data_IF_202654998981
#
_entry.id   IF_202654998981
#
_cell.length_a   1.000
_cell.length_b   1.000
_cell.length_c   1.000
_cell.angle_alpha   90.00
_cell.angle_beta   90.00
_cell.angle_gamma   90.00
#
_symmetry.space_group_name_H-M   'P 1'
#
loop_
_entity.id
_entity.type
_entity.pdbx_description
1 polymer ?
#
# COMPACT_ATOMS: atom_id res chain seq x y z
N UNK A 1 -22.14 -22.51 -30.15
CA UNK A 1 -20.65 -21.59 -30.02
C UNK A 1 -21.69 -20.30 -29.63
N UNK A 2 -22.39 -19.38 -29.92
CA UNK A 2 -22.95 -18.36 -29.56
C UNK A 2 -23.23 -18.48 -28.15
N UNK A 3 -24.34 -19.77 -28.01
CA UNK A 3 -24.94 -19.48 -26.18
C UNK A 3 -23.22 -19.56 -25.33
N UNK A 4 -22.32 -20.07 -25.58
CA UNK A 4 -21.25 -20.29 -24.78
C UNK A 4 -20.35 -19.00 -24.90
N UNK A 5 -20.85 -18.01 -25.57
CA UNK A 5 -20.16 -17.06 -26.09
C UNK A 5 -20.83 -15.80 -25.10
N UNK A 6 -21.89 -16.04 -25.14
CA UNK A 6 -22.94 -15.18 -24.01
C UNK A 6 -22.61 -15.51 -22.93
N UNK A 7 -22.81 -16.52 -22.22
CA UNK A 7 -22.67 -17.40 -20.75
C UNK A 7 -21.01 -16.47 -20.56
N UNK A 8 -19.66 -16.51 -21.19
CA UNK A 8 -18.68 -15.91 -20.89
C UNK A 8 -18.56 -14.73 -20.99
N UNK A 9 -19.30 -13.64 -21.79
CA UNK A 9 -19.24 -12.19 -21.62
C UNK A 9 -20.04 -11.69 -20.16
N UNK A 10 -21.12 -12.75 -19.87
CA UNK A 10 -21.76 -12.11 -18.99
C UNK A 10 -21.02 -12.60 -17.44
N UNK A 11 -20.42 -13.64 -17.00
CA UNK A 11 -19.57 -14.25 -16.25
C UNK A 11 -18.26 -12.88 -15.96
N UNK A 12 -17.75 -12.94 -16.93
CA UNK A 12 -16.58 -11.18 -17.33
C UNK A 12 -17.25 -9.82 -16.91
N UNK A 13 -18.23 -9.73 -16.86
CA UNK A 13 -19.25 -8.51 -16.67
C UNK A 13 -19.60 -8.95 -15.07
N UNK A 14 -20.23 -9.60 -14.68
CA UNK A 14 -19.72 -9.92 -13.15
C UNK A 14 -18.69 -10.15 -12.40
N UNK A 15 -17.64 -10.60 -12.76
CA UNK A 15 -16.71 -10.25 -12.33
C UNK A 15 -15.98 -9.16 -12.08
N UNK A 16 -15.71 -8.54 -13.37
CA UNK A 16 -15.86 -6.81 -14.10
C UNK A 16 -16.23 -6.13 -12.85
N UNK A 17 -17.44 -6.53 -12.23
CA UNK A 17 -18.49 -5.80 -11.43
C UNK A 17 -17.81 -6.04 -10.00
N UNK A 18 -17.62 -7.07 -9.47
CA UNK A 18 -17.52 -7.57 -7.92
C UNK A 18 -15.57 -6.79 -7.68
N UNK A 19 -14.77 -6.63 -8.95
CA UNK A 19 -13.66 -6.23 -8.91
C UNK A 19 -14.17 -4.75 -8.24
N UNK A 20 -15.11 -4.32 -9.28
CA UNK A 20 -15.36 -2.97 -9.11
C UNK A 20 -16.06 -2.37 -7.99
N UNK A 21 -16.83 -3.27 -6.86
CA UNK A 21 -17.51 -3.46 -5.94
C UNK A 21 -17.18 -3.94 -4.76
N UNK A 22 -16.30 -4.21 -4.25
CA UNK A 22 -15.86 -5.65 -3.18
C UNK A 22 -16.97 -5.78 -2.59
N UNK A 23 -17.43 -4.53 -2.14
CA UNK A 23 -18.61 -4.55 -1.12
C UNK A 23 -19.71 -5.49 -1.03
N UNK A 24 -20.01 -5.97 -2.85
CA UNK A 24 -21.06 -6.58 -2.59
C UNK A 24 -20.65 -8.31 -1.89
N UNK A 25 -19.28 -8.78 -1.82
CA UNK A 25 -19.08 -9.73 -1.64
C UNK A 25 -18.33 -9.71 -0.36
N UNK A 26 -18.17 -8.90 0.23
CA UNK A 26 -17.53 -8.03 1.72
C UNK A 26 -18.56 -7.51 2.32
N UNK A 27 -19.46 -7.96 2.87
CA UNK A 27 -20.85 -7.39 3.48
C UNK A 27 -20.65 -7.03 5.02
N UNK A 28 -19.97 -7.46 5.45
CA UNK A 28 -19.80 -7.15 7.20
C UNK A 28 -18.78 -6.02 6.91
N UNK A 29 -19.18 -4.98 7.90
CA UNK A 29 -18.24 -3.90 8.15
C UNK A 29 -18.47 -3.02 9.56
N UNK A 30 -17.01 -2.21 9.87
CA UNK A 30 -16.75 -1.61 10.64
C UNK A 30 -15.96 -0.80 10.40
N UNK A 31 -16.64 0.60 10.60
CA UNK A 31 -15.94 2.19 10.53
C UNK A 31 -15.34 2.26 11.77
N UNK A 32 -14.23 3.35 11.77
CA UNK A 32 -13.28 3.54 13.39
C UNK A 32 -12.35 4.94 12.67
N UNK A 33 -12.05 6.23 12.88
CA UNK A 33 -11.27 7.03 12.63
C UNK A 33 -11.11 7.31 10.81
N UNK A 34 -11.80 7.08 10.31
CA UNK A 34 -11.74 7.43 8.69
C UNK A 34 -11.57 6.13 7.79
N UNK A 35 -11.19 4.49 8.64
CA UNK A 35 -11.11 3.59 8.22
C UNK A 35 -11.90 2.66 8.24
N UNK A 36 -12.55 2.34 7.02
CA UNK A 36 -13.88 1.45 6.92
C UNK A 36 -12.97 -0.34 6.91
N UNK A 37 -13.19 -0.67 7.96
CA UNK A 37 -12.77 -2.28 7.49
C UNK A 37 -14.20 -3.75 7.09
N UNK A 38 -13.52 -3.86 6.08
CA UNK A 38 -14.72 -5.19 5.55
C UNK A 38 -13.97 -6.67 5.35
N UNK A 39 -14.87 -7.30 5.86
CA UNK A 39 -14.94 -8.60 5.42
C UNK A 39 -15.72 -9.52 5.10
N UNK A 40 -15.92 -10.87 4.53
CA UNK A 40 -17.21 -11.98 3.92
C UNK A 40 -17.10 -12.45 5.25
N UNK A 41 -16.18 -13.02 5.71
CA UNK A 41 -16.67 -13.58 7.33
C UNK A 41 -16.84 -12.98 8.41
N UNK A 42 -16.06 -13.62 9.81
CA UNK A 42 -16.26 -12.60 11.16
C UNK A 42 -15.32 -11.47 10.47
N UNK A 43 -15.86 -10.31 11.43
CA UNK A 43 -14.95 -8.69 11.82
C UNK A 43 -13.52 -9.51 12.72
N UNK A 44 -12.58 -8.94 12.30
CA UNK A 44 -11.53 -8.95 13.37
C UNK A 44 -11.65 -8.97 14.48
N UNK A 45 -11.20 -8.96 15.58
CA UNK A 45 -10.84 -8.27 16.90
C UNK A 45 -10.03 -7.92 17.37
N UNK A 46 -10.29 -6.91 17.79
CA UNK A 46 -9.25 -5.48 18.44
C UNK A 46 -8.83 -4.66 17.16
N UNK A 47 -9.69 -4.33 16.38
CA UNK A 47 -9.44 -3.63 15.10
C UNK A 47 -9.09 -2.31 15.97
N UNK A 48 -9.99 -1.62 16.48
CA UNK A 48 -9.63 -0.31 17.24
C UNK A 48 -7.91 0.18 17.55
N UNK A 49 -7.09 -0.82 18.26
CA UNK A 49 -5.95 -0.73 18.62
C UNK A 49 -4.83 -0.73 17.31
N UNK A 50 -5.33 -1.38 16.14
CA UNK A 50 -4.34 -1.28 15.19
C UNK A 50 -5.14 -0.31 14.31
N UNK A 51 -5.81 0.02 14.02
CA UNK A 51 -6.31 1.41 13.41
C UNK A 51 -5.66 2.70 14.10
N UNK A 52 -5.96 3.19 15.46
CA UNK A 52 -4.76 3.66 16.16
C UNK A 52 -3.60 3.95 15.73
N UNK A 53 -2.63 2.90 15.74
CA UNK A 53 -1.12 3.53 15.57
C UNK A 53 -1.19 3.00 14.21
N UNK A 54 -2.09 2.82 13.19
CA UNK A 54 -2.01 3.06 11.79
C UNK A 54 -2.22 4.62 11.26
N UNK A 55 -3.51 5.14 12.05
CA UNK A 55 -4.00 6.42 11.77
C UNK A 55 -3.27 7.59 12.37
N UNK A 56 -1.85 7.03 13.56
CA UNK A 56 -1.02 7.94 14.08
C UNK A 56 -0.20 8.11 12.70
N UNK A 57 0.54 7.17 12.09
CA UNK A 57 1.41 7.26 11.14
C UNK A 57 1.04 7.84 9.83
N UNK A 58 -0.16 7.53 9.67
CA UNK A 58 -0.89 8.55 8.50
C UNK A 58 -1.07 9.98 8.36
N UNK A 59 -0.87 10.11 10.09
CA UNK A 59 -1.80 11.12 10.13
C UNK A 59 -0.78 12.70 9.94
N UNK A 60 1.04 11.73 10.33
CA UNK A 60 2.08 12.66 9.57
C UNK A 60 2.48 13.77 8.11
N UNK A 61 1.40 12.63 7.53
CA UNK A 61 1.87 13.02 6.13
C UNK A 61 0.87 13.62 5.20
N UNK A 62 1.78 14.45 4.79
CA UNK A 62 1.27 15.46 4.10
C UNK A 62 0.49 16.35 3.15
N UNK A 63 -0.34 14.64 2.76
CA UNK A 63 -1.27 14.15 1.77
C UNK A 63 -2.76 13.80 3.04
N UNK A 64 -2.40 13.35 3.75
CA UNK A 64 -3.74 13.67 4.75
C UNK A 64 -4.54 14.37 5.20
N UNK A 65 -5.72 14.21 5.21
CA UNK A 65 -6.83 15.05 5.41
C UNK A 65 -7.53 14.79 6.60
N UNK A 66 -7.83 15.41 7.88
CA UNK A 66 -8.78 14.53 8.68
C UNK A 66 -10.27 13.86 8.36
N UNK A 67 -10.77 14.22 6.79
CA UNK A 67 -11.76 13.93 6.56
C UNK A 67 -11.27 12.71 5.69
N UNK A 68 -10.21 12.29 5.34
CA UNK A 68 -9.69 11.11 4.86
C UNK A 68 -10.09 9.84 4.91
N UNK A 69 -10.88 9.45 3.97
CA UNK A 69 -11.24 7.67 4.47
C UNK A 69 -10.83 6.50 3.47
N UNK A 70 -9.92 5.65 4.47
CA UNK A 70 -9.92 4.31 3.88
C UNK A 70 -10.77 3.48 3.88
N UNK A 71 -10.98 2.73 2.70
CA UNK A 71 -11.39 1.15 2.61
C UNK A 71 -10.58 0.16 3.00
N UNK A 72 -10.65 -0.57 4.32
CA UNK A 72 -10.04 -1.95 3.96
C UNK A 72 -10.23 -3.26 3.98
N UNK A 73 -10.28 -4.16 2.96
CA UNK A 73 -10.47 -5.14 2.83
C UNK A 73 -9.50 -6.67 3.31
N UNK A 74 -9.92 -7.35 4.56
CA UNK A 74 -9.93 -8.84 4.76
C UNK A 74 -10.56 -9.61 4.41
N UNK A 75 -9.56 -10.29 3.27
CA UNK A 75 -9.95 -11.74 2.51
C UNK A 75 -9.77 -12.41 3.98
N UNK A 76 -10.51 -13.40 3.45
CA UNK A 76 -10.34 -14.96 4.74
C UNK A 76 -9.25 -15.63 4.11
N UNK A 77 -8.98 -15.79 3.04
CA UNK A 77 -7.74 -16.32 2.35
C UNK A 77 -6.53 -15.97 1.27
N UNK A 78 -5.51 -16.62 1.11
CA UNK A 78 -4.77 -16.19 -0.33
C UNK A 78 -5.65 -16.21 -1.45
N UNK A 79 -6.53 -16.84 -1.65
CA UNK A 79 -7.22 -17.48 -2.51
C UNK A 79 -7.82 -16.32 -3.13
N UNK A 80 -8.91 -15.25 -2.08
CA UNK A 80 -9.94 -14.28 -2.16
C UNK A 80 -8.90 -13.06 -2.27
N UNK A 81 -7.95 -12.76 -1.27
CA UNK A 81 -6.68 -12.03 -1.67
C UNK A 81 -6.16 -11.97 -3.41
N UNK A 82 -6.13 -12.79 -3.55
CA UNK A 82 -5.68 -12.78 -5.30
C UNK A 82 -6.84 -12.31 -6.07
N UNK A 83 -7.97 -13.29 -6.17
CA UNK A 83 -8.67 -12.84 -6.69
C UNK A 83 -9.40 -11.89 -7.09
N UNK A 84 -9.52 -11.09 -6.25
CA UNK A 84 -9.83 -9.46 -6.00
C UNK A 84 -8.45 -8.26 -6.18
N UNK A 85 -7.62 -8.88 -6.49
CA UNK A 85 -6.45 -8.07 -7.16
C UNK A 85 -5.52 -8.46 -7.96
N UNK A 86 -6.19 -9.02 -8.83
CA UNK A 86 -5.20 -9.83 -10.13
C UNK A 86 -4.05 -8.96 -10.52
N UNK A 87 -4.48 -7.78 -10.76
CA UNK A 87 -3.44 -6.95 -11.53
C UNK A 87 -2.36 -5.51 -10.67
N UNK A 88 -2.32 -5.93 -9.40
CA UNK A 88 -1.88 -5.13 -8.55
C UNK A 88 -0.53 -5.72 -7.87
N UNK A 89 -0.13 -5.16 -7.76
CA UNK A 89 2.05 -5.29 -6.62
C UNK A 89 1.54 -5.17 -5.41
N UNK A 90 2.14 -6.14 -4.95
CA UNK A 90 2.44 -6.03 -3.09
C UNK A 90 2.10 -7.64 -2.61
N UNK A 91 2.55 -7.95 -1.94
CA UNK A 91 2.91 -9.30 -1.06
C UNK A 91 1.52 -9.02 0.23
N UNK A 92 2.02 -8.12 0.94
CA UNK A 92 1.25 -8.18 1.95
C UNK A 92 -0.13 -7.10 2.42
N UNK A 93 0.13 -6.39 0.99
CA UNK A 93 -0.65 -5.63 0.47
C UNK A 93 -1.16 -4.81 -0.90
N UNK A 94 -2.15 -4.30 -1.19
CA UNK A 94 -2.29 -4.24 -2.75
C UNK A 94 -3.83 -3.44 -2.66
N UNK A 95 -3.64 -2.01 -3.00
CA UNK A 95 -4.16 -0.72 -3.45
C UNK A 95 -4.96 -1.33 -4.96
N UNK A 96 -6.30 -1.18 -4.73
CA UNK A 96 -6.76 -0.89 -6.16
C UNK A 96 -7.27 0.38 -6.57
N UNK A 97 -6.32 0.14 -8.23
CA UNK A 97 -5.87 1.55 -8.93
C UNK A 97 -7.33 2.70 -9.04
N UNK A 98 -8.36 1.76 -9.19
CA UNK A 98 -9.63 2.23 -9.80
C UNK A 98 -10.56 2.96 -8.39
N UNK A 99 -10.25 2.85 -7.46
CA UNK A 99 -11.62 2.74 -5.94
C UNK A 99 -10.54 3.20 -5.21
N UNK A 100 -9.26 2.56 -4.59
CA UNK A 100 -8.68 3.05 -3.66
C UNK A 100 -8.49 1.94 -2.68
N UNK A 101 -9.61 1.01 -2.49
CA UNK A 101 -9.39 0.05 -1.61
C UNK A 101 -8.49 -0.75 -1.37
N UNK A 102 -8.10 -0.73 0.07
CA UNK A 102 -6.98 -1.99 0.39
C UNK A 102 -6.99 -3.04 1.13
N UNK A 103 -6.62 -3.91 0.12
CA UNK A 103 -6.89 -5.13 0.48
C UNK A 103 -5.18 -5.90 1.16
N UNK A 104 -5.79 -6.33 2.39
CA UNK A 104 -4.65 -6.84 3.31
C UNK A 104 -4.56 -8.66 3.09
N UNK A 105 -3.16 -9.18 2.78
CA UNK A 105 -3.31 -10.77 2.98
C UNK A 105 -3.96 -11.61 3.38
N UNK A 106 -3.26 -11.70 4.51
CA UNK A 106 -3.33 -12.53 5.67
C UNK A 106 -2.86 -11.67 6.87
N UNK A 107 -4.21 -10.05 7.12
CA UNK A 107 -4.17 -9.79 8.79
C UNK A 107 -4.36 -10.44 9.70
N UNK A 108 -3.71 -10.45 11.36
CA UNK A 108 -4.13 -10.70 11.84
C UNK A 108 -4.19 -9.53 12.90
N UNK A 109 -5.02 -8.76 13.58
CA UNK A 109 -5.41 -7.95 13.86
C UNK A 109 -5.22 -8.48 15.60
N UNK A 110 -5.75 -9.76 15.98
CA UNK A 110 -5.16 -9.95 17.57
C UNK A 110 -3.28 -9.81 17.71
N UNK A 111 -2.93 -10.69 16.94
CA UNK A 111 -1.15 -10.51 16.94
C UNK A 111 -0.34 -9.01 16.37
N UNK A 112 -0.89 -8.72 15.55
CA UNK A 112 -1.13 -6.96 15.05
C UNK A 112 0.15 -7.11 13.89
N UNK A 113 -0.73 -8.29 12.96
CA UNK A 113 0.88 -8.49 12.37
C UNK A 113 -0.05 -8.69 10.77
N UNK A 114 0.72 -9.00 9.63
CA UNK A 114 0.39 -9.47 8.50
C UNK A 114 1.63 -10.43 7.70
N UNK A 115 1.10 -11.56 6.75
CA UNK A 115 1.84 -12.20 6.56
C UNK A 115 1.23 -11.76 5.28
N UNK A 116 2.16 -12.61 3.84
CA UNK A 116 1.77 -12.91 2.76
C UNK A 116 0.85 -13.68 2.41
N UNK A 117 1.11 -14.97 3.22
CA UNK A 117 -0.20 -16.26 3.56
C UNK A 117 -0.48 -16.34 4.74
N UNK A 118 -1.88 -16.93 5.22
CA UNK A 118 -1.68 -17.34 6.73
C UNK A 118 -0.48 -18.14 6.97
N UNK A 119 0.08 -18.16 7.86
CA UNK A 119 1.39 -19.24 8.24
C UNK A 119 2.45 -18.98 7.63
N UNK A 120 2.28 -17.78 6.86
CA UNK A 120 4.01 -17.83 6.08
C UNK A 120 4.98 -16.93 7.14
N UNK A 121 6.30 -17.35 6.82
CA UNK A 121 7.37 -17.27 7.60
C UNK A 121 7.60 -15.84 7.71
N UNK A 122 7.26 -14.94 6.47
CA UNK A 122 7.60 -13.26 6.36
C UNK A 122 6.33 -12.84 6.86
N UNK A 123 6.98 -11.51 8.19
CA UNK A 123 5.52 -10.68 8.42
C UNK A 123 6.02 -9.56 8.66
N UNK A 124 4.99 -8.23 8.84
CA UNK A 124 5.13 -7.21 9.08
C UNK A 124 4.35 -6.74 9.72
N UNK A 125 4.73 -5.23 10.55
CA UNK A 125 3.24 -4.77 11.62
C UNK A 125 2.55 -4.76 11.02
N UNK A 126 1.36 -4.98 11.58
CA UNK A 126 0.00 -4.35 10.38
C UNK A 126 -0.34 -3.12 10.55
N UNK A 127 -0.10 -2.21 11.76
CA UNK A 127 -0.45 -1.17 11.67
C UNK A 127 0.60 -0.23 10.91
N UNK A 128 1.73 -0.36 10.38
CA UNK A 128 2.74 0.14 9.36
C UNK A 128 2.26 -0.36 8.13
N UNK A 129 1.86 -1.60 7.60
CA UNK A 129 1.84 -1.89 6.44
C UNK A 129 0.36 -1.29 6.07
N UNK A 130 -0.57 -1.00 7.07
CA UNK A 130 -2.27 -0.10 6.89
C UNK A 130 -1.99 1.48 6.36
N UNK A 131 -0.32 1.61 7.01
CA UNK A 131 -0.50 3.42 7.00
C UNK A 131 0.68 3.43 5.62
N UNK A 132 1.36 2.66 5.48
CA UNK A 132 1.79 2.58 3.94
C UNK A 132 1.09 2.38 2.82
N UNK A 133 -0.19 1.45 3.07
CA UNK A 133 -1.04 1.47 1.96
C UNK A 133 -2.00 2.72 1.72
N UNK A 134 -2.30 2.86 3.00
CA UNK A 134 -3.22 4.57 3.08
C UNK A 134 -2.05 5.47 2.16
N UNK A 135 -1.29 5.66 2.50
CA UNK A 135 -0.22 6.68 1.59
C UNK A 135 -0.23 6.19 0.32
N UNK A 136 0.15 5.10 -0.38
CA UNK A 136 -0.28 4.41 -0.89
C UNK A 136 -1.61 4.95 -2.07
N UNK A 137 -2.63 4.95 -1.32
CA UNK A 137 -3.80 4.80 -1.68
C UNK A 137 -3.68 6.62 -1.69
N UNK A 138 -3.36 7.33 -0.76
CA UNK A 138 -2.93 9.27 -0.43
C UNK A 138 -2.66 9.53 -1.89
N UNK A 139 -1.44 9.23 -2.12
CA UNK A 139 -0.68 9.40 -3.54
C UNK A 139 -1.35 9.25 -4.87
N UNK A 140 -2.01 7.64 -5.04
CA UNK A 140 -3.14 7.39 -6.28
C UNK A 140 -3.96 9.16 -6.36
N UNK A 141 -4.94 9.39 -5.37
CA UNK A 141 -5.28 10.13 -5.44
C UNK A 141 -4.83 11.39 -6.45
N UNK A 142 -3.63 12.11 -6.12
CA UNK A 142 -2.69 12.88 -7.03
C UNK A 142 -2.90 12.89 -8.44
N UNK A 143 -3.38 11.48 -8.97
CA UNK A 143 -3.16 11.30 -10.42
C UNK A 143 -4.73 11.12 -11.15
N UNK A 144 -4.47 11.14 -12.34
CA UNK A 144 -5.68 10.91 -13.09
C UNK A 144 -5.68 9.52 -12.95
N UNK A 145 -6.88 8.66 -13.19
CA UNK A 145 -7.02 7.27 -12.99
C UNK A 145 -6.39 5.97 -13.16
N UNK A 146 -5.67 5.97 -14.54
CA UNK A 146 -5.23 5.40 -15.18
C UNK A 146 -3.21 5.79 -15.91
N UNK A 147 -2.97 7.13 -15.30
CA UNK A 147 -1.46 7.25 -15.31
C UNK A 147 -0.59 6.81 -14.15
N UNK A 148 -1.74 6.41 -13.12
CA UNK A 148 -0.93 5.34 -12.23
C UNK A 148 -0.05 4.51 -12.45
N UNK A 149 -0.59 3.99 -13.41
CA UNK A 149 -0.13 2.49 -13.46
C UNK A 149 0.98 2.74 -14.34
N UNK A 150 1.11 3.32 -15.20
CA UNK A 150 2.87 3.61 -15.73
C UNK A 150 3.64 4.62 -15.47
N UNK A 151 3.44 5.23 -14.14
CA UNK A 151 4.49 5.65 -13.30
C UNK A 151 5.58 4.87 -12.55
N UNK A 152 6.95 5.08 -12.95
CA UNK A 152 7.58 4.29 -11.70
C UNK A 152 7.60 4.37 -10.40
N UNK A 153 7.33 3.06 -9.66
CA UNK A 153 6.22 2.91 -8.04
C UNK A 153 7.47 3.52 -7.47
N UNK A 154 8.57 3.95 -7.39
CA UNK A 154 9.86 4.28 -6.49
C UNK A 154 9.64 5.49 -5.91
N UNK A 155 8.96 6.64 -6.37
CA UNK A 155 8.76 7.86 -5.36
C UNK A 155 7.18 6.93 -4.27
N UNK A 156 6.23 6.96 -4.97
CA UNK A 156 5.22 6.50 -4.25
C UNK A 156 5.70 5.38 -3.03
N UNK A 157 5.92 4.33 -3.80
CA UNK A 157 7.02 2.81 -2.72
C UNK A 157 7.60 3.72 -1.27
N UNK A 158 8.71 4.54 -1.66
CA UNK A 158 9.36 5.28 -1.15
C UNK A 158 8.72 6.29 -0.19
N UNK A 159 7.81 6.96 -0.43
CA UNK A 159 6.82 7.83 0.30
C UNK A 159 6.32 7.01 1.29
N UNK A 160 5.06 5.74 0.47
CA UNK A 160 4.79 4.97 1.47
C UNK A 160 5.54 4.13 2.83
N UNK A 161 6.86 3.93 2.71
CA UNK A 161 7.93 3.40 3.07
C UNK A 161 7.91 4.12 4.41
N UNK A 162 8.53 5.50 4.05
CA UNK A 162 8.70 6.61 4.79
C UNK A 162 7.69 6.85 5.90
N UNK A 163 6.32 7.21 5.54
CA UNK A 163 5.00 7.26 6.58
C UNK A 163 4.84 5.97 7.08
N UNK A 164 5.15 4.37 6.70
CA UNK A 164 4.88 3.51 7.17
C UNK A 164 6.17 3.17 8.68
N UNK A 165 7.06 4.03 8.26
CA UNK A 165 8.00 4.15 9.00
C UNK A 165 8.78 2.45 9.15
N UNK A 166 8.90 1.86 8.20
CA UNK A 166 9.89 0.98 8.02
C UNK A 166 11.17 0.94 7.88
N UNK A 167 11.90 2.20 8.78
CA UNK A 167 12.96 2.77 8.54
C UNK A 167 13.40 2.07 10.36
N UNK A 168 12.68 1.32 10.78
CA UNK A 168 12.98 1.16 11.94
C UNK A 168 14.00 -0.39 12.07
N UNK A 169 13.96 -1.34 11.16
CA UNK A 169 15.03 -2.33 11.07
C UNK A 169 15.78 -2.55 9.74
N UNK A 170 16.27 -1.23 9.40
CA UNK A 170 17.21 -0.94 8.49
C UNK A 170 17.85 0.52 9.37
N UNK A 171 19.57 0.62 9.09
CA UNK A 171 20.21 1.66 9.13
C UNK A 171 20.58 2.45 7.43
N UNK A 172 20.93 3.68 7.72
CA UNK A 172 21.15 4.05 6.09
C UNK A 172 22.66 3.21 5.28
N UNK A 173 23.41 2.89 6.11
CA UNK A 173 24.15 2.07 5.47
C UNK A 173 23.68 1.04 4.93
N UNK A 174 22.74 0.08 5.27
CA UNK A 174 21.93 -1.02 4.86
C UNK A 174 21.82 -0.78 3.24
N UNK A 175 21.08 0.74 2.90
CA UNK A 175 20.61 1.07 1.87
C UNK A 175 22.06 0.97 1.00
N UNK A 176 23.24 0.58 1.24
CA UNK A 176 24.57 1.11 -0.15
C UNK A 176 25.01 -0.16 -0.26
N UNK A 177 24.25 -1.18 0.53
CA UNK A 177 24.80 -2.84 0.15
C UNK A 177 23.99 -3.26 -1.15
N UNK A 178 24.90 -4.22 -1.73
CA UNK A 178 24.25 -5.20 -3.36
C UNK A 178 23.64 -6.02 -3.15
N UNK A 179 23.20 -5.95 -1.89
CA UNK A 179 21.99 -7.29 -1.55
C UNK A 179 20.65 -6.77 -1.37
N UNK A 180 19.69 -7.11 -2.24
CA UNK A 180 18.17 -6.27 -2.82
C UNK A 180 17.36 -7.76 -1.81
N UNK A 181 16.33 -7.09 -0.53
CA UNK A 181 15.31 -7.45 -0.56
C UNK A 181 14.05 -6.79 -0.87
N UNK A 182 12.48 -7.15 -0.84
CA UNK A 182 12.08 -6.02 -1.38
C UNK A 182 11.74 -4.89 -0.14
N UNK A 183 11.91 -5.40 1.34
CA UNK A 183 11.69 -4.74 2.46
C UNK A 183 13.12 -3.80 2.62
N UNK A 184 14.10 -3.85 1.53
CA UNK A 184 15.61 -3.29 1.93
C UNK A 184 15.03 -2.24 0.45
N UNK A 185 14.56 -2.48 -0.23
CA UNK A 185 13.89 -1.99 -1.65
C UNK A 185 12.50 -0.81 -1.08
N UNK A 186 12.01 -0.99 -0.73
CA UNK A 186 11.02 -0.34 0.30
C UNK A 186 11.81 1.02 1.09
N UNK A 187 12.69 0.30 1.88
CA UNK A 187 14.03 1.44 2.34
C UNK A 187 14.61 2.12 1.87
N UNK A 188 15.05 1.51 0.55
CA UNK A 188 16.21 2.59 0.12
C UNK A 188 15.58 3.42 -1.02
N UNK A 189 13.86 3.44 -1.40
CA UNK A 189 13.01 4.53 -2.18
C UNK A 189 12.57 5.32 -0.96
N UNK A 190 12.59 4.83 0.16
CA UNK A 190 12.16 5.59 1.50
C UNK A 190 13.14 6.61 1.74
N UNK A 191 14.79 6.20 1.59
CA UNK A 191 16.06 7.14 1.51
C UNK A 191 15.84 8.24 0.63
N UNK A 192 15.94 8.20 -0.38
CA UNK A 192 15.73 8.46 -1.86
C UNK A 192 15.05 9.63 -1.71
N UNK A 193 13.46 9.67 -1.91
CA UNK A 193 12.13 10.20 -1.14
C UNK A 193 13.02 10.99 -0.37
N UNK A 194 12.89 10.66 0.99
CA UNK A 194 13.23 11.91 2.12
C UNK A 194 14.48 12.54 2.12
N UNK A 195 15.33 12.19 1.44
CA UNK A 195 16.77 13.16 0.74
C UNK A 195 16.47 13.98 0.17
N UNK A 196 15.90 13.96 -1.29
CA UNK A 196 15.45 14.94 -2.16
C UNK A 196 14.56 15.80 -1.48
N UNK A 197 13.43 15.91 -0.72
CA UNK A 197 12.68 16.45 0.31
C UNK A 197 13.34 17.29 1.17
N UNK A 198 14.44 16.64 1.85
CA UNK A 198 15.23 17.45 2.77
C UNK A 198 16.06 18.30 1.83
N UNK A 199 16.62 17.93 0.90
CA UNK A 199 17.78 18.81 0.49
C UNK A 199 17.53 20.05 -1.24
N UNK A 200 15.76 19.61 -0.95
CA UNK A 200 15.15 20.25 -2.14
C UNK A 200 14.21 21.66 -1.36
N UNK A 201 14.06 21.25 -0.09
CA UNK A 201 13.04 21.59 0.91
C UNK A 201 11.40 21.65 0.01
N UNK A 202 11.26 20.47 -0.06
CA UNK A 202 9.72 20.39 -0.45
C UNK A 202 9.19 19.50 -0.36
N UNK A 203 7.56 19.76 -0.58
CA UNK A 203 6.66 18.19 -0.48
C UNK A 203 6.55 17.26 -1.31
N UNK A 204 6.14 16.36 -0.69
CA UNK A 204 6.22 14.88 -1.37
C UNK A 204 5.35 15.11 -2.74
N UNK A 205 3.93 16.30 -2.75
CA UNK A 205 3.43 16.50 -4.02
C UNK A 205 3.92 17.33 -5.23
N UNK A 206 5.00 18.12 -4.83
CA UNK A 206 6.27 18.73 -5.89
C UNK A 206 7.19 17.88 -5.87
N UNK A 207 7.61 16.84 -5.21
CA UNK A 207 8.70 15.73 -5.79
C UNK A 207 8.33 14.91 -6.67
N UNK A 208 6.60 14.75 -6.91
CA UNK A 208 6.14 13.85 -7.67
C UNK A 208 5.68 14.62 -9.18
N UNK A 209 5.88 15.61 -8.88
CA UNK A 209 5.47 16.30 -10.37
C UNK A 209 6.95 17.12 -10.72
N UNK A 210 8.20 16.58 -10.16
CA UNK A 210 9.37 16.35 -10.57
C UNK A 210 9.72 15.27 -11.72
N UNK A 211 10.27 15.71 -12.40
CA UNK A 211 11.40 14.72 -13.58
C UNK A 211 12.20 13.97 -13.22
N UNK A 212 12.23 13.82 -11.61
CA UNK A 212 13.81 13.11 -11.26
C UNK A 212 13.76 11.85 -11.27
N UNK A 213 14.84 11.16 -12.28
CA UNK A 213 14.52 9.98 -12.74
C UNK A 213 15.38 8.77 -11.20
N UNK A 214 15.59 7.54 -11.12
CA UNK A 214 15.28 6.89 -10.48
C UNK A 214 17.27 6.70 -10.03
N UNK A 215 17.95 7.10 -11.17
CA UNK A 215 19.36 7.45 -10.86
C UNK A 215 19.65 8.78 -10.34
N UNK A 216 18.71 9.36 -10.14
CA UNK A 216 19.85 10.63 -9.81
C UNK A 216 19.24 11.04 -8.92
N UNK A 217 17.91 10.15 -8.07
CA UNK A 217 17.56 10.37 -6.67
C UNK A 217 18.25 8.43 -6.09
N UNK A 218 18.63 7.68 -6.91
CA UNK A 218 19.92 6.90 -6.12
C UNK A 218 21.04 7.42 -5.73
N UNK A 219 21.92 8.28 -6.68
CA UNK A 219 23.30 8.84 -6.54
C UNK A 219 23.01 10.25 -5.43
N UNK A 220 22.05 10.99 -5.53
CA UNK A 220 21.49 11.53 -4.41
C UNK A 220 21.84 10.86 -2.59
N UNK A 221 21.33 10.17 -2.79
CA UNK A 221 21.36 9.09 -1.70
C UNK A 221 22.31 8.31 -1.09
N UNK A 222 22.92 7.65 -2.02
CA UNK A 222 24.20 7.57 -1.86
C UNK A 222 25.38 8.43 -1.49
N UNK A 223 25.63 9.76 -2.01
CA UNK A 223 26.13 11.07 -1.38
C UNK A 223 25.99 11.30 -0.61
N UNK A 224 24.67 11.23 0.24
CA UNK A 224 24.14 11.41 1.68
C UNK A 224 24.44 10.45 2.50
N UNK A 225 24.20 9.41 2.17
CA UNK A 225 24.25 8.27 3.21
C UNK A 225 25.68 7.36 3.03
N UNK A 226 26.14 6.76 1.74
CA UNK A 226 27.25 6.49 1.70
C UNK A 226 28.36 6.78 1.62
N UNK A 227 28.72 7.64 1.96
CA UNK A 227 30.15 8.28 2.33
C UNK A 227 30.52 8.43 0.99
N UNK A 228 30.35 8.89 -0.26
CA UNK A 228 30.85 9.79 -1.50
C UNK A 228 31.81 9.49 -1.99
#
# INVERSE_FOLDING_TARGET
MKKAFIVFIALAGIYALLLAKPELYFGKSFAYKGFTVRAHGELPVQIEARLDGAYEKIAVSELFKENSSFELIVPSSRGEFVFFTPLQKGEFSRVNPFHGAIFLAAADFKEGEVRTAPGGAQKRRLSSEIAGAAARELSRRLFKPLSYLFRDDWEIRGYAAHIAGLTGEFSPPDACSAASTTDLEDYRHGLMVETIMKEDNIGFKELINRNTSFETAEDRMKKAHCGG
#
